data_IF_410885100633
#
_entry.id   IF_410885100633
#
_cell.length_a   1.000
_cell.length_b   1.000
_cell.length_c   1.000
_cell.angle_alpha   90.00
_cell.angle_beta   90.00
_cell.angle_gamma   90.00
#
_symmetry.space_group_name_H-M   'P 1'
#
loop_
_entity.id
_entity.type
_entity.pdbx_description
1 polymer ?
#
# COMPACT_ATOMS: atom_id res chain seq x y z
N UNK A 1 -16.02 8.90 7.78
CA UNK A 1 -16.27 9.93 9.34
C UNK A 1 -15.46 10.72 10.02
N UNK A 2 -14.54 11.52 8.93
CA UNK A 2 -13.75 12.12 9.64
C UNK A 2 -14.18 13.69 8.98
N UNK A 3 -14.52 13.46 7.65
CA UNK A 3 -15.40 15.27 7.00
C UNK A 3 -16.77 15.55 7.66
N UNK A 4 -17.37 14.50 8.18
CA UNK A 4 -18.93 14.67 8.83
C UNK A 4 -18.44 14.77 10.16
N UNK A 5 -17.47 14.64 10.93
CA UNK A 5 -16.83 14.74 12.29
C UNK A 5 -16.72 16.37 12.27
N UNK A 6 -15.57 16.45 11.09
CA UNK A 6 -15.15 18.03 10.67
C UNK A 6 -16.79 19.18 10.49
N UNK A 7 -17.15 18.43 9.79
CA UNK A 7 -18.53 19.29 9.99
C UNK A 7 -19.49 19.34 10.75
N UNK A 8 -19.52 18.48 11.79
CA UNK A 8 -20.70 18.58 13.22
C UNK A 8 -18.89 19.70 13.92
N UNK A 9 -18.07 19.82 13.99
CA UNK A 9 -16.95 20.55 14.22
C UNK A 9 -17.74 22.15 14.04
N UNK A 10 -17.93 22.44 12.77
CA UNK A 10 -18.37 23.76 12.25
C UNK A 10 -19.44 23.89 12.71
N UNK A 11 -20.31 23.40 12.95
CA UNK A 11 -21.69 23.82 13.47
C UNK A 11 -21.75 23.67 14.93
N UNK A 12 -20.69 23.04 15.75
CA UNK A 12 -20.76 22.79 17.67
C UNK A 12 -19.76 23.98 17.67
N UNK A 13 -19.28 24.02 17.11
CA UNK A 13 -18.27 25.56 17.50
C UNK A 13 -18.47 27.16 17.38
N UNK A 14 -18.73 28.03 18.66
CA UNK A 14 -18.98 29.15 18.72
C UNK A 14 -17.99 30.10 17.22
N UNK A 15 -16.45 29.44 17.40
CA UNK A 15 -15.13 30.52 16.47
C UNK A 15 -15.40 29.18 14.72
N UNK A 16 -15.48 29.79 13.74
CA UNK A 16 -15.83 29.26 12.78
C UNK A 16 -14.56 29.82 11.76
N UNK A 17 -13.72 31.18 12.07
CA UNK A 17 -13.30 31.82 10.91
C UNK A 17 -11.74 30.82 10.56
N UNK A 18 -11.32 29.80 11.10
CA UNK A 18 -10.19 29.28 11.35
C UNK A 18 -10.55 27.96 10.42
N UNK A 19 -11.66 27.55 10.17
CA UNK A 19 -12.02 26.57 9.79
C UNK A 19 -11.50 26.54 7.87
N UNK A 20 -10.92 25.41 7.27
CA UNK A 20 -10.52 25.44 6.29
C UNK A 20 -9.22 25.84 6.21
N UNK A 21 -8.75 26.57 7.32
CA UNK A 21 -7.03 27.24 7.41
C UNK A 21 -6.30 26.34 8.64
N UNK A 22 -6.25 25.17 9.09
CA UNK A 22 -5.96 24.86 9.72
C UNK A 22 -6.73 24.91 10.97
N UNK A 23 -7.68 25.07 11.85
CA UNK A 23 -8.48 25.03 12.77
C UNK A 23 -8.51 23.98 13.55
N UNK A 24 -7.68 24.47 14.93
CA UNK A 24 -7.76 22.81 15.87
C UNK A 24 -8.69 22.13 16.18
N UNK A 25 -9.83 23.01 16.27
CA UNK A 25 -10.66 22.35 16.77
C UNK A 25 -11.57 21.41 15.85
N UNK A 26 -11.34 21.81 14.23
CA UNK A 26 -12.05 20.85 13.01
C UNK A 26 -10.77 19.18 13.13
N UNK A 27 -9.43 19.76 13.36
CA UNK A 27 -8.48 18.76 13.89
C UNK A 27 -9.02 17.73 15.09
N UNK A 28 -9.34 18.22 15.70
CA UNK A 28 -9.84 17.89 17.47
C UNK A 28 -11.07 16.56 17.46
N UNK A 29 -11.88 17.16 16.33
CA UNK A 29 -13.35 16.65 16.23
C UNK A 29 -12.46 16.01 15.27
N UNK A 30 -12.26 15.53 14.03
CA UNK A 30 -11.91 14.61 13.10
C UNK A 30 -11.44 13.28 13.59
N UNK A 31 -9.54 13.84 14.67
CA UNK A 31 -9.25 13.04 15.29
C UNK A 31 -9.88 11.98 16.19
N UNK A 32 -10.84 12.49 17.04
CA UNK A 32 -11.84 12.08 18.70
C UNK A 32 -12.28 10.80 17.30
N UNK A 33 -13.46 11.47 16.32
CA UNK A 33 -14.03 10.26 15.57
C UNK A 33 -13.30 9.21 14.87
N UNK A 34 -12.04 9.52 14.70
CA UNK A 34 -11.21 8.27 13.94
C UNK A 34 -10.84 7.60 15.22
N UNK A 35 -10.51 7.72 16.51
CA UNK A 35 -10.25 6.89 17.50
C UNK A 35 -10.93 6.35 18.59
N UNK A 36 -12.63 6.52 18.05
CA UNK A 36 -13.45 6.11 18.53
C UNK A 36 -13.79 5.11 17.64
N UNK A 37 -14.22 5.40 16.25
CA UNK A 37 -14.38 4.79 15.77
C UNK A 37 -13.25 3.09 15.02
N UNK A 38 -12.29 3.91 15.04
CA UNK A 38 -11.15 2.63 15.38
C UNK A 38 -11.30 1.05 16.40
N UNK A 39 -11.54 1.41 17.61
CA UNK A 39 -12.29 0.80 18.48
C UNK A 39 -13.43 0.49 18.35
N UNK A 40 -14.31 1.39 18.04
CA UNK A 40 -15.74 0.43 17.56
C UNK A 40 -15.62 -0.75 16.27
N UNK A 41 -14.77 -0.95 15.25
CA UNK A 41 -14.33 -1.34 14.37
C UNK A 41 -13.85 -2.77 14.71
N UNK A 42 -13.69 -3.17 16.45
CA UNK A 42 -13.24 -4.29 16.90
C UNK A 42 -14.44 -5.41 16.82
N UNK A 43 -15.74 -4.49 17.33
CA UNK A 43 -16.56 -5.22 17.63
C UNK A 43 -17.13 -6.08 16.36
N UNK A 44 -17.41 -6.06 15.02
CA UNK A 44 -17.81 -6.63 14.48
C UNK A 44 -16.74 -7.99 13.69
N UNK A 45 -15.44 -6.89 14.22
CA UNK A 45 -14.37 -7.97 13.52
C UNK A 45 -14.45 -9.00 14.61
N UNK A 46 -14.53 -9.17 16.10
CA UNK A 46 -14.26 -9.95 17.15
C UNK A 46 -15.52 -11.08 16.72
N UNK A 47 -16.73 -10.14 16.74
CA UNK A 47 -17.85 -10.98 17.23
C UNK A 47 -18.63 -11.91 15.69
N UNK A 48 -18.12 -11.42 14.61
CA UNK A 48 -18.74 -11.79 13.31
C UNK A 48 -17.25 -12.60 12.53
N UNK A 49 -16.16 -12.05 12.68
CA UNK A 49 -14.96 -12.41 12.12
C UNK A 49 -15.29 -11.87 10.69
N UNK A 50 -15.67 -10.44 10.35
CA UNK A 50 -15.83 -9.50 9.33
C UNK A 50 -15.07 -8.39 9.64
N UNK A 51 -13.96 -8.14 8.99
CA UNK A 51 -13.08 -6.36 9.43
C UNK A 51 -14.04 -5.21 9.33
N UNK A 52 -14.34 -5.04 10.11
CA UNK A 52 -14.61 -3.58 10.73
C UNK A 52 -14.43 -2.12 10.07
N UNK A 53 -12.64 -2.87 10.06
CA UNK A 53 -12.07 -1.50 9.62
C UNK A 53 -10.19 -2.67 8.73
N UNK A 54 -9.82 -1.85 8.08
CA UNK A 54 -8.56 -2.31 6.93
C UNK A 54 -7.17 -2.59 8.19
N UNK A 55 -7.53 -2.32 8.85
CA UNK A 55 -6.14 -2.65 10.38
C UNK A 55 -6.67 -4.02 10.54
N UNK A 56 -7.91 -3.67 11.39
CA UNK A 56 -8.82 -5.16 11.56
C UNK A 56 -8.37 -6.01 11.05
N UNK A 57 -8.52 -6.22 9.76
CA UNK A 57 -8.49 -7.42 8.99
C UNK A 57 -6.93 -7.98 9.06
N UNK A 58 -5.62 -7.12 9.60
CA UNK A 58 -4.73 -7.37 9.86
C UNK A 58 -4.72 -8.46 11.36
N UNK A 59 -5.56 -7.73 12.32
CA UNK A 59 -5.36 -8.59 13.43
C UNK A 59 -6.27 -9.81 13.29
N UNK A 60 -7.06 -9.86 11.99
CA UNK A 60 -7.74 -11.17 11.86
C UNK A 60 -6.40 -12.06 11.46
N UNK A 61 -5.52 -12.05 10.73
CA UNK A 61 -4.58 -12.50 9.93
C UNK A 61 -3.94 -13.29 10.82
N UNK A 62 -3.07 -12.73 11.96
CA UNK A 62 -2.12 -12.50 13.09
C UNK A 62 -2.90 -13.55 14.31
N UNK A 63 -4.29 -13.21 14.32
CA UNK A 63 -4.81 -14.63 15.53
C UNK A 63 -5.18 -15.68 15.00
N UNK A 64 -5.53 -15.91 13.76
CA UNK A 64 -5.09 -17.43 13.21
C UNK A 64 -4.57 -18.08 13.19
N UNK A 65 -2.83 -17.92 13.28
CA UNK A 65 -1.62 -18.53 13.65
C UNK A 65 -1.99 -19.63 15.07
N UNK A 66 -2.32 -18.23 16.10
CA UNK A 66 -2.22 -18.54 17.24
C UNK A 66 -3.88 -19.84 17.52
N UNK A 67 -4.66 -20.27 16.79
CA UNK A 67 -5.84 -21.29 16.77
C UNK A 67 -6.74 -20.11 17.37
N UNK A 68 -7.20 -19.08 17.19
CA UNK A 68 -8.33 -17.75 17.37
C UNK A 68 -8.28 -17.48 16.46
N UNK A 69 -9.74 -18.18 16.16
CA UNK A 69 -10.58 -16.98 14.97
C UNK A 69 -11.79 -16.40 15.38
N UNK A 70 -11.60 -15.13 15.02
CA UNK A 70 -12.44 -14.23 15.03
C UNK A 70 -14.08 -14.94 14.59
N UNK A 71 -15.25 -13.98 15.80
CA UNK A 71 -15.98 -14.92 15.13
C UNK A 71 -17.45 -15.26 16.57
N UNK A 72 -18.43 -15.51 16.48
CA UNK A 72 -19.60 -15.72 17.27
C UNK A 72 -18.41 -16.28 18.98
N UNK A 73 -18.07 -17.15 18.77
CA UNK A 73 -17.42 -17.82 19.91
C UNK A 73 -16.47 -16.90 20.98
N UNK A 74 -15.66 -15.61 20.42
CA UNK A 74 -15.46 -14.35 20.90
C UNK A 74 -16.34 -13.85 22.07
N UNK A 75 -17.11 -14.07 21.76
CA UNK A 75 -18.73 -13.91 22.75
C UNK A 75 -19.04 -14.41 24.04
N UNK A 76 -18.59 -15.90 23.59
CA UNK A 76 -18.39 -16.95 24.54
C UNK A 76 -17.35 -17.88 25.09
N UNK A 77 -16.97 -18.76 24.49
CA UNK A 77 -15.95 -19.58 24.92
C UNK A 77 -14.77 -18.41 24.97
N UNK A 78 -13.96 -17.72 23.98
CA UNK A 78 -12.97 -16.51 23.85
C UNK A 78 -13.09 -15.21 24.84
N UNK A 79 -14.41 -15.33 25.23
CA UNK A 79 -14.92 -14.21 25.98
C UNK A 79 -13.82 -13.71 26.48
N UNK A 80 -12.67 -14.22 27.35
CA UNK A 80 -12.03 -14.31 27.98
C UNK A 80 -10.61 -13.32 27.06
N UNK A 81 -10.57 -14.21 25.64
CA UNK A 81 -9.39 -13.22 25.14
C UNK A 81 -10.22 -11.41 24.68
N UNK A 82 -11.35 -11.98 23.99
CA UNK A 82 -12.13 -10.51 24.22
C UNK A 82 -11.83 -9.93 24.53
N UNK A 83 -11.85 -9.95 26.02
CA UNK A 83 -12.13 -8.73 27.02
C UNK A 83 -10.64 -8.14 27.66
N UNK A 84 -9.55 -9.50 27.08
CA UNK A 84 -8.06 -8.87 27.77
C UNK A 84 -7.81 -8.17 26.40
N UNK A 85 -8.01 -8.40 25.38
CA UNK A 85 -7.79 -7.64 23.99
C UNK A 85 -8.73 -6.38 24.07
N UNK A 86 -10.02 -5.93 24.40
CA UNK A 86 -10.29 -4.49 24.57
C UNK A 86 -9.63 -3.95 25.74
N UNK A 87 -9.28 -4.72 26.88
CA UNK A 87 -8.39 -3.94 28.08
C UNK A 87 -7.00 -3.38 27.40
N UNK A 88 -6.52 -4.43 26.71
CA UNK A 88 -5.00 -4.46 26.32
C UNK A 88 -5.15 -2.95 24.87
N UNK A 89 -6.23 -3.05 24.36
CA UNK A 89 -6.33 -1.82 23.52
C UNK A 89 -6.41 -0.43 24.02
N UNK A 90 -7.58 -0.60 25.04
CA UNK A 90 -7.59 0.62 25.97
C UNK A 90 -6.50 1.41 26.45
N UNK A 91 -5.57 0.29 26.92
CA UNK A 91 -4.26 0.89 27.76
C UNK A 91 -3.25 1.05 26.77
N UNK A 92 -2.86 0.65 25.67
CA UNK A 92 -2.38 0.88 24.31
C UNK A 92 -2.40 2.07 24.12
N UNK A 93 -3.82 2.36 23.82
CA UNK A 93 -4.38 3.94 23.16
C UNK A 93 -3.96 4.62 24.53
N UNK A 94 -3.79 4.66 25.54
CA UNK A 94 -3.72 5.87 27.06
C UNK A 94 -1.83 6.25 26.47
N UNK A 95 -1.67 4.69 26.64
CA UNK A 95 0.21 4.88 26.14
C UNK A 95 0.84 5.37 25.62
N UNK A 96 0.18 5.30 24.48
CA UNK A 96 0.72 5.78 23.54
C UNK A 96 0.17 7.26 23.28
N UNK A 97 -1.01 7.40 23.55
CA UNK A 97 -1.39 9.60 23.47
C UNK A 97 -0.60 9.82 24.66
N UNK A 98 -0.33 9.05 25.55
CA UNK A 98 0.55 9.48 26.68
C UNK A 98 2.30 9.85 25.73
N UNK A 99 2.78 9.26 25.47
CA UNK A 99 4.07 9.09 24.33
C UNK A 99 3.86 9.87 23.48
N UNK A 100 2.75 9.86 22.65
CA UNK A 100 2.25 10.76 21.52
C UNK A 100 2.59 12.27 22.19
N UNK A 101 1.78 12.77 23.06
CA UNK A 101 1.69 14.21 23.31
C UNK A 101 3.58 14.46 23.76
N UNK A 102 4.13 13.55 24.51
CA UNK A 102 5.56 13.77 24.69
C UNK A 102 6.41 13.79 23.74
N UNK A 103 6.26 13.21 22.74
CA UNK A 103 7.20 13.01 21.23
C UNK A 103 6.54 13.81 20.42
N UNK A 104 5.74 15.10 20.73
CA UNK A 104 4.53 15.46 19.54
C UNK A 104 5.35 16.34 18.58
N UNK A 105 6.18 16.88 19.39
CA UNK A 105 7.62 18.40 18.97
C UNK A 105 8.79 17.55 18.21
N UNK A 106 8.88 16.28 18.01
CA UNK A 106 9.71 15.82 17.44
C UNK A 106 8.64 14.97 16.13
N UNK A 107 7.56 14.44 15.89
CA UNK A 107 6.88 14.05 15.17
C UNK A 107 6.41 15.28 14.30
N UNK A 108 6.06 16.76 14.66
CA UNK A 108 6.04 17.55 13.81
C UNK A 108 6.98 18.22 13.32
N UNK A 109 8.24 17.33 13.05
CA UNK A 109 9.08 17.78 12.26
C UNK A 109 9.39 16.88 11.20
N UNK A 110 9.27 15.56 11.64
CA UNK A 110 9.15 14.42 10.89
C UNK A 110 8.45 14.84 9.88
N UNK A 111 7.12 15.86 10.08
CA UNK A 111 5.95 16.01 8.98
C UNK A 111 6.93 17.05 7.43
N UNK A 112 7.94 17.51 8.23
CA UNK A 112 8.84 18.35 6.79
C UNK A 112 9.46 17.78 6.50
N UNK A 113 10.11 15.86 6.85
CA UNK A 113 11.06 15.63 6.06
C UNK A 113 10.47 15.39 4.40
N UNK A 114 10.89 15.67 3.49
CA UNK A 114 10.65 15.40 2.26
C UNK A 114 10.23 13.56 1.87
N UNK A 115 8.72 13.23 1.49
CA UNK A 115 8.41 12.50 1.19
C UNK A 115 9.74 11.60 0.26
N UNK A 116 10.49 11.70 -0.75
CA UNK A 116 11.34 10.79 -1.13
C UNK A 116 12.35 9.91 -0.43
N UNK A 117 12.65 10.89 0.91
CA UNK A 117 13.57 10.18 1.67
C UNK A 117 12.76 8.97 2.35
N UNK A 118 11.40 8.63 3.19
CA UNK A 118 10.52 8.30 3.17
C UNK A 118 10.69 6.95 2.50
N UNK A 119 10.22 6.82 1.09
CA UNK A 119 10.29 6.25 0.11
C UNK A 119 11.69 5.52 0.50
N UNK A 120 12.94 6.27 0.25
CA UNK A 120 14.32 5.36 0.13
C UNK A 120 14.24 4.33 0.91
N UNK A 121 13.59 5.01 2.44
CA UNK A 121 13.76 4.15 3.88
C UNK A 121 12.91 2.57 3.39
N UNK A 122 11.48 3.17 3.62
CA UNK A 122 10.42 1.86 3.46
C UNK A 122 10.50 1.22 2.59
N UNK A 123 10.74 1.70 1.24
CA UNK A 123 11.00 0.71 -0.10
C UNK A 123 12.13 -0.19 0.55
N UNK A 124 13.06 -0.90 0.78
CA UNK A 124 13.95 -1.62 0.89
C UNK A 124 13.66 -2.03 2.14
N UNK A 125 13.34 -1.91 2.96
CA UNK A 125 12.46 -2.47 3.96
C UNK A 125 11.37 -3.65 4.24
N UNK A 126 10.28 -3.25 2.93
CA UNK A 126 9.35 -3.56 2.92
C UNK A 126 9.55 -5.13 1.58
N UNK A 127 10.45 -4.79 0.74
CA UNK A 127 11.04 -5.75 0.34
C UNK A 127 12.02 -6.29 0.48
N UNK A 128 12.40 -6.23 1.77
CA UNK A 128 13.72 -7.06 2.66
C UNK A 128 12.79 -8.12 3.39
N UNK A 129 11.72 -7.23 4.12
CA UNK A 129 10.51 -7.89 4.51
C UNK A 129 10.12 -9.38 4.20
N UNK A 130 9.62 -9.47 3.25
CA UNK A 130 8.85 -10.43 2.07
C UNK A 130 10.20 -11.32 2.29
N UNK A 131 11.23 -10.98 1.76
CA UNK A 131 12.19 -12.14 1.81
C UNK A 131 12.23 -12.80 3.46
N UNK A 132 12.64 -12.02 4.54
CA UNK A 132 12.88 -12.42 5.41
C UNK A 132 11.57 -13.60 5.90
N UNK A 133 10.47 -13.52 5.61
CA UNK A 133 9.30 -14.35 5.38
C UNK A 133 9.25 -15.59 4.96
N UNK A 134 9.65 -15.08 3.46
CA UNK A 134 9.30 -15.96 2.39
C UNK A 134 10.82 -17.28 2.21
N UNK A 135 11.61 -16.94 2.46
CA UNK A 135 13.42 -16.90 2.39
C UNK A 135 13.97 -17.09 1.49
N UNK A 136 12.99 -16.39 0.28
CA UNK A 136 12.60 -16.91 -1.15
C UNK A 136 13.03 -15.59 -1.80
N UNK A 137 13.27 -15.43 -3.10
CA UNK A 137 13.12 -14.29 -4.05
C UNK A 137 11.99 -14.18 -5.06
N UNK A 138 11.11 -15.52 -4.25
CA UNK A 138 9.54 -15.64 -4.76
C UNK A 138 8.63 -14.22 -3.70
N UNK A 139 8.87 -14.09 -2.54
CA UNK A 139 8.80 -12.70 -1.90
C UNK A 139 8.55 -11.49 -2.25
N UNK A 140 9.79 -10.93 -3.10
CA UNK A 140 10.16 -9.70 -3.67
C UNK A 140 9.23 -9.78 -4.74
N UNK A 141 9.54 -10.80 -5.33
CA UNK A 141 8.74 -10.70 -7.03
C UNK A 141 7.31 -10.28 -6.92
N UNK A 142 6.40 -11.08 -5.83
CA UNK A 142 4.71 -11.24 -5.52
C UNK A 142 4.93 -9.39 -5.47
N UNK A 143 5.29 -8.79 -4.15
CA UNK A 143 5.44 -7.56 -3.62
C UNK A 143 5.69 -6.60 -4.90
N UNK A 144 6.26 -6.65 -5.23
CA UNK A 144 6.91 -5.97 -6.63
C UNK A 144 5.77 -6.44 -7.79
N UNK A 145 5.27 -7.39 -7.74
CA UNK A 145 3.62 -7.48 -8.64
C UNK A 145 2.15 -6.46 -7.72
N UNK A 146 2.20 -6.49 -6.20
CA UNK A 146 1.27 -5.68 -6.28
C UNK A 146 1.51 -4.60 -6.02
N UNK A 147 2.65 -4.04 -5.81
CA UNK A 147 3.11 -2.97 -5.76
C UNK A 147 2.88 -1.92 -7.35
N UNK A 148 3.31 -3.02 -8.52
CA UNK A 148 3.14 -2.53 -9.69
C UNK A 148 1.28 -2.34 -10.29
N UNK A 149 0.58 -3.38 -9.32
CA UNK A 149 -0.65 -3.57 -9.13
C UNK A 149 -1.13 -2.03 -8.94
N UNK A 150 -0.43 -1.55 -7.69
CA UNK A 150 -1.24 -0.65 -7.01
C UNK A 150 -0.67 0.85 -7.61
N UNK A 151 0.37 0.80 -7.93
CA UNK A 151 0.72 2.21 -9.03
C UNK A 151 -0.29 2.18 -10.28
N UNK A 152 -0.86 0.48 -11.43
CA UNK A 152 -2.31 1.05 -11.83
C UNK A 152 -3.66 1.20 -11.54
N UNK A 153 -3.69 0.77 -10.01
CA UNK A 153 -5.18 1.57 -9.28
C UNK A 153 -4.89 2.66 -8.93
N UNK A 154 -3.99 3.75 -8.62
CA UNK A 154 -3.78 4.82 -8.66
C UNK A 154 -4.02 5.58 -9.27
N UNK A 155 -3.80 4.97 -10.70
CA UNK A 155 -3.84 6.02 -11.58
C UNK A 155 -4.91 5.68 -12.24
N UNK A 156 -5.33 5.19 -12.41
CA UNK A 156 -6.85 4.83 -12.74
C UNK A 156 -7.86 5.55 -11.67
N UNK A 157 -7.49 6.04 -10.73
CA UNK A 157 -8.35 6.12 -9.35
C UNK A 157 -9.27 5.03 -8.94
N UNK A 158 -8.72 4.06 -8.88
CA UNK A 158 -9.62 2.72 -7.92
C UNK A 158 -9.15 2.90 -6.87
N UNK A 159 -10.20 2.60 -5.67
CA UNK A 159 -9.85 2.60 -4.31
C UNK A 159 -8.90 0.97 -4.02
N UNK A 160 -7.46 1.66 -3.30
CA UNK A 160 -6.57 0.99 -2.91
C UNK A 160 -7.42 -0.16 -2.12
N UNK A 161 -7.55 0.48 -0.56
CA UNK A 161 -8.00 -0.54 0.47
C UNK A 161 -9.32 -1.33 0.27
N UNK A 162 -10.28 -1.36 -0.74
CA UNK A 162 -10.90 -2.40 -0.65
C UNK A 162 -10.55 -3.16 -1.18
N UNK A 163 -9.66 -3.00 -2.10
CA UNK A 163 -9.31 -4.15 -3.01
C UNK A 163 -8.19 -5.32 -2.02
N UNK A 164 -7.61 -4.44 -1.02
CA UNK A 164 -7.03 -5.25 0.28
C UNK A 164 -7.68 -6.34 1.29
N UNK A 165 -8.47 -5.46 1.52
CA UNK A 165 -9.93 -6.03 2.27
C UNK A 165 -10.73 -7.31 1.47
N UNK A 166 -10.49 -7.14 0.28
CA UNK A 166 -11.35 -8.51 -0.70
C UNK A 166 -10.67 -9.38 -0.45
N UNK A 167 -8.93 -9.32 -0.70
CA UNK A 167 -8.13 -10.01 -0.59
C UNK A 167 -7.95 -11.01 1.12
N UNK A 168 -8.33 -10.49 2.01
CA UNK A 168 -8.52 -10.69 3.27
C UNK A 168 -9.26 -11.43 3.61
N UNK A 169 -10.21 -10.93 3.42
CA UNK A 169 -11.79 -11.14 3.42
C UNK A 169 -12.21 -13.12 2.32
N UNK A 170 -11.47 -13.16 1.51
CA UNK A 170 -11.91 -14.12 0.56
C UNK A 170 -11.99 -15.78 1.13
N UNK A 171 -10.95 -15.98 1.93
CA UNK A 171 -10.44 -16.91 2.60
C UNK A 171 -12.10 -17.09 3.70
N UNK A 172 -12.18 -16.28 4.28
CA UNK A 172 -13.46 -15.92 5.62
C UNK A 172 -14.40 -16.23 4.88
N UNK A 173 -14.72 -15.57 3.80
CA UNK A 173 -16.18 -15.66 2.96
C UNK A 173 -16.40 -17.24 2.30
N UNK A 174 -15.18 -17.84 2.07
CA UNK A 174 -15.13 -19.08 1.11
C UNK A 174 -15.34 -20.17 2.26
N UNK A 175 -14.97 -19.92 3.41
CA UNK A 175 -15.02 -21.09 4.60
C UNK A 175 -15.95 -20.36 4.95
N UNK A 176 -17.01 -19.89 5.08
CA UNK A 176 -18.16 -19.62 6.02
C UNK A 176 -19.32 -20.37 4.38
N UNK A 177 -19.12 -19.99 3.72
CA UNK A 177 -19.79 -20.20 1.97
C UNK A 177 -20.00 -21.83 1.95
N UNK A 178 -19.32 -22.09 2.14
CA UNK A 178 -18.71 -24.03 2.05
C UNK A 178 -19.75 -24.49 3.22
N UNK A 179 -19.41 -23.95 4.53
CA UNK A 179 -19.66 -24.63 5.72
C UNK A 179 -21.45 -24.28 5.81
N UNK A 180 -21.91 -22.75 5.36
CA UNK A 180 -23.21 -22.99 5.05
C UNK A 180 -24.28 -23.62 4.39
N UNK A 181 -23.11 -23.92 3.13
CA UNK A 181 -23.73 -24.82 1.89
C UNK A 181 -23.70 -25.99 2.46
N UNK A 182 -22.62 -26.30 3.36
CA UNK A 182 -22.65 -27.93 3.24
C UNK A 182 -23.58 -28.11 4.55
N UNK A 183 -24.18 -27.57 5.49
CA UNK A 183 -25.27 -27.87 6.52
C UNK A 183 -26.47 -27.38 6.15
N UNK A 184 -27.12 -27.07 5.47
CA UNK A 184 -27.71 -26.54 4.52
C UNK A 184 -28.43 -26.80 3.07
N UNK A 185 -27.44 -26.89 2.84
CA UNK A 185 -27.30 -26.99 1.10
C UNK A 185 -27.40 -25.60 0.43
N UNK A 186 -27.43 -25.73 -0.66
CA UNK A 186 -27.07 -24.44 -1.70
C UNK A 186 -28.41 -23.80 -1.58
N UNK A 187 -29.44 -24.29 -1.92
CA UNK A 187 -30.69 -23.16 -1.86
C UNK A 187 -31.35 -23.05 -0.35
N UNK A 188 -30.89 -23.84 0.53
CA UNK A 188 -31.59 -24.30 1.75
C UNK A 188 -30.30 -22.80 2.31
N UNK A 189 -29.15 -22.33 2.29
CA UNK A 189 -28.87 -21.36 2.59
C UNK A 189 -28.82 -19.94 2.63
N UNK A 190 -29.69 -20.02 1.18
CA UNK A 190 -30.39 -18.86 0.31
C UNK A 190 -32.36 -18.63 0.98
N UNK A 191 -33.08 -19.74 1.33
CA UNK A 191 -33.97 -19.43 1.76
C UNK A 191 -33.80 -19.03 3.40
N UNK A 192 -33.04 -18.91 4.09
CA UNK A 192 -33.38 -18.46 5.42
C UNK A 192 -33.67 -17.49 5.80
N UNK A 193 -34.53 -16.88 6.40
CA UNK A 193 -35.15 -15.59 7.04
C UNK A 193 -34.45 -15.00 7.18
N UNK A 194 -33.07 -14.84 8.49
CA UNK A 194 -31.95 -14.02 8.12
C UNK A 194 -31.32 -13.40 7.03
N UNK A 195 -30.61 -14.60 6.30
CA UNK A 195 -30.23 -14.49 5.35
C UNK A 195 -30.70 -13.46 3.76
N UNK A 196 -32.40 -13.60 3.98
CA UNK A 196 -32.68 -13.33 2.88
C UNK A 196 -32.69 -11.72 3.51
N UNK A 197 -33.12 -11.06 4.70
CA UNK A 197 -33.19 -9.96 5.40
C UNK A 197 -31.78 -9.03 5.13
N UNK A 198 -30.52 -9.61 5.34
CA UNK A 198 -29.20 -9.18 5.07
C UNK A 198 -29.15 -9.21 3.40
N UNK A 199 -29.31 -10.20 2.82
CA UNK A 199 -29.28 -9.96 1.29
C UNK A 199 -30.20 -8.42 1.14
N UNK A 200 -31.77 -8.35 1.31
CA UNK A 200 -32.00 -6.86 1.27
C UNK A 200 -31.23 -5.92 1.45
N UNK A 201 -31.08 -5.92 3.33
CA UNK A 201 -30.45 -4.60 3.50
C UNK A 201 -28.99 -4.15 2.61
N UNK A 202 -28.63 -5.16 2.39
CA UNK A 202 -27.28 -4.97 1.57
C UNK A 202 -27.69 -4.94 0.39
N UNK A 203 -28.69 -5.18 -0.70
CA UNK A 203 -29.03 -4.42 -1.52
C UNK A 203 -29.37 -2.94 -1.43
N UNK A 204 -30.32 -2.96 -0.43
CA UNK A 204 -31.02 -1.55 -0.09
C UNK A 204 -29.40 -0.69 -0.30
N UNK A 205 -28.56 -0.82 0.56
CA UNK A 205 -27.65 -0.08 0.51
C UNK A 205 -26.70 0.38 -0.19
N UNK A 206 -26.66 -0.90 -1.13
CA UNK A 206 -25.81 -0.77 -2.45
C UNK A 206 -26.63 0.18 -3.31
N UNK A 207 -27.80 -0.13 -3.22
CA UNK A 207 -28.79 0.68 -4.30
C UNK A 207 -28.59 2.31 -3.59
N UNK A 208 -28.81 2.38 -2.44
CA UNK A 208 -28.42 4.01 -2.07
C UNK A 208 -27.01 4.26 -2.27
N UNK A 209 -25.97 3.66 -1.99
CA UNK A 209 -24.67 3.83 -2.24
C UNK A 209 -24.47 4.42 -3.96
N UNK A 210 -24.78 3.76 -4.37
CA UNK A 210 -24.92 4.03 -6.22
C UNK A 210 -25.42 4.83 -6.76
N UNK A 211 -26.61 5.43 -5.95
CA UNK A 211 -27.33 6.60 -6.61
C UNK A 211 -26.83 7.74 -5.82
N UNK A 212 -25.81 8.26 -4.56
CA UNK A 212 -25.16 8.58 -4.17
C UNK A 212 -24.01 9.26 -4.97
N UNK A 213 -23.46 8.07 -5.09
CA UNK A 213 -21.89 8.35 -6.13
C UNK A 213 -22.49 8.77 -7.29
N UNK A 214 -23.54 8.24 -8.19
CA UNK A 214 -23.81 9.05 -9.78
C UNK A 214 -24.21 10.29 -9.54
N UNK A 215 -24.93 10.87 -8.31
CA UNK A 215 -25.48 12.02 -7.54
C UNK A 215 -24.31 13.14 -7.59
N UNK A 216 -23.02 12.47 -6.90
CA UNK A 216 -21.62 13.48 -7.30
C UNK A 216 -20.76 13.42 -8.33
N UNK A 217 -21.00 12.46 -9.19
CA UNK A 217 -20.52 12.30 -10.23
C UNK A 217 -21.08 13.40 -11.39
N UNK A 218 -22.61 13.83 -11.38
CA UNK A 218 -23.34 14.46 -12.07
C UNK A 218 -23.11 15.73 -11.33
N UNK A 219 -22.85 16.39 -10.11
CA UNK A 219 -22.58 17.66 -9.57
C UNK A 219 -21.22 18.18 -9.77
N UNK A 220 -20.41 17.42 -10.23
CA UNK A 220 -18.57 17.38 -10.52
C UNK A 220 -18.53 17.72 -11.83
N UNK A 221 -19.65 17.19 -12.71
CA UNK A 221 -19.61 17.37 -14.24
C UNK A 221 -20.46 18.67 -14.45
N UNK A 222 -21.44 19.04 -13.93
CA UNK A 222 -22.05 20.45 -13.87
C UNK A 222 -21.17 21.12 -13.37
N UNK A 223 -20.32 21.36 -12.41
CA UNK A 223 -19.64 22.15 -11.62
C UNK A 223 -18.11 21.98 -12.68
N UNK A 224 -17.81 21.97 -13.50
CA UNK A 224 -16.81 21.91 -14.23
C UNK A 224 -17.68 22.63 -15.81
N UNK A 225 -18.59 22.06 -16.46
CA UNK A 225 -19.37 23.30 -17.02
C UNK A 225 -19.11 24.49 -16.57
N UNK A 226 -19.65 24.95 -15.43
CA UNK A 226 -19.29 26.05 -14.96
C UNK A 226 -18.20 27.08 -15.19
N UNK A 227 -17.16 26.28 -14.98
CA UNK A 227 -15.57 26.89 -14.66
C UNK A 227 -14.81 26.58 -15.88
N UNK A 228 -15.23 26.60 -17.27
CA UNK A 228 -14.67 26.58 -18.70
C UNK A 228 -14.92 27.82 -19.51
N UNK A 229 -14.51 29.11 -18.82
CA UNK A 229 -14.34 30.08 -19.91
C UNK A 229 -12.75 30.35 -19.74
N UNK A 230 -12.13 29.35 -19.76
CA UNK A 230 -10.37 29.12 -20.41
C UNK A 230 -10.53 28.43 -21.58
N UNK A 231 -9.60 28.10 -22.80
CA UNK A 231 -9.40 27.77 -23.90
C UNK A 231 -9.24 26.58 -23.39
N UNK A 232 -10.23 25.54 -23.94
CA UNK A 232 -9.75 23.95 -23.69
C UNK A 232 -8.56 23.09 -24.44
N UNK A 233 -8.30 22.74 -24.12
CA UNK A 233 -6.90 21.65 -24.11
C UNK A 233 -7.56 20.57 -24.37
N UNK A 234 -7.47 19.92 -26.19
CA UNK A 234 -8.23 18.72 -26.47
C UNK A 234 -7.59 17.81 -25.40
N UNK A 235 -8.80 17.06 -25.17
CA UNK A 235 -8.63 15.67 -23.95
C UNK A 235 -8.05 14.53 -24.50
N UNK A 236 -6.94 14.39 -23.85
CA UNK A 236 -6.00 13.17 -24.30
C UNK A 236 -6.67 11.96 -24.59
N UNK A 237 -6.63 11.36 -26.02
CA UNK A 237 -7.66 10.19 -26.54
C UNK A 237 -6.86 8.89 -25.53
N UNK A 238 -7.59 7.95 -25.46
CA UNK A 238 -7.58 6.65 -24.49
C UNK A 238 -5.95 6.13 -24.74
N UNK A 239 -5.44 5.99 -25.93
CA UNK A 239 -4.36 5.37 -26.73
C UNK A 239 -3.41 6.37 -25.88
N UNK A 240 -3.32 7.52 -25.84
CA UNK A 240 -2.05 8.41 -25.28
C UNK A 240 -2.07 8.46 -23.75
N UNK A 241 -2.87 8.33 -23.07
CA UNK A 241 -3.44 8.05 -21.43
C UNK A 241 -2.72 6.70 -21.18
N UNK A 242 -3.12 5.55 -22.15
CA UNK A 242 -2.59 3.92 -22.03
C UNK A 242 -1.13 3.85 -22.32
N UNK A 243 -0.45 4.71 -23.21
CA UNK A 243 0.73 4.80 -23.74
C UNK A 243 1.87 5.65 -22.66
N UNK A 244 1.31 5.72 -21.54
CA UNK A 244 2.43 6.78 -20.55
C UNK A 244 2.87 6.26 -19.91
N UNK A 245 4.36 6.26 -19.79
CA UNK A 245 5.66 5.80 -19.24
C UNK A 245 5.02 5.33 -17.07
N UNK A 246 4.23 6.16 -16.75
CA UNK A 246 3.58 5.78 -15.67
C UNK A 246 2.48 4.53 -15.74
N UNK A 247 1.90 3.79 -17.35
CA UNK A 247 0.92 2.71 -17.33
C UNK A 247 2.07 1.37 -18.09
N UNK A 248 2.24 2.09 -18.36
CA UNK A 248 3.39 0.95 -19.49
C UNK A 248 4.41 0.40 -18.48
N UNK A 249 5.20 1.03 -17.48
CA UNK A 249 6.09 -0.11 -16.63
C UNK A 249 5.20 -0.82 -15.56
N UNK A 250 4.46 -0.13 -14.84
CA UNK A 250 3.78 -1.20 -14.38
C UNK A 250 3.24 -2.43 -14.76
N UNK A 251 2.85 -2.31 -16.25
CA UNK A 251 1.98 -3.53 -16.94
C UNK A 251 3.20 -4.23 -17.54
N UNK A 252 4.12 -4.05 -18.01
CA UNK A 252 5.46 -4.42 -18.07
C UNK A 252 5.94 -5.09 -17.12
N UNK A 253 5.73 -4.68 -15.68
CA UNK A 253 6.37 -5.46 -14.51
C UNK A 253 5.31 -6.69 -14.53
N UNK A 254 3.78 -6.32 -14.30
CA UNK A 254 3.07 -7.44 -13.84
C UNK A 254 2.86 -7.95 -15.05
N UNK A 255 3.14 -7.90 -16.77
CA UNK A 255 3.24 -9.05 -17.80
C UNK A 255 4.26 -9.98 -17.52
N UNK A 256 5.90 -9.48 -17.06
CA UNK A 256 7.05 -10.37 -16.38
C UNK A 256 6.65 -11.18 -15.10
N UNK A 257 5.66 -10.58 -14.36
CA UNK A 257 5.52 -11.61 -13.37
C UNK A 257 4.52 -12.62 -13.25
N UNK A 258 3.35 -12.32 -14.54
CA UNK A 258 2.41 -13.38 -14.93
C UNK A 258 3.39 -14.22 -15.79
N UNK A 259 4.46 -13.69 -16.10
CA UNK A 259 4.80 -14.97 -17.24
C UNK A 259 5.76 -15.69 -15.94
N UNK A 260 5.99 -15.21 -15.10
CA UNK A 260 6.93 -15.91 -14.34
C UNK A 260 5.81 -16.91 -12.96
N UNK A 261 4.82 -16.52 -13.09
CA UNK A 261 3.80 -17.17 -12.39
C UNK A 261 3.57 -18.38 -13.02
N UNK A 262 3.12 -18.18 -14.72
CA UNK A 262 2.28 -19.49 -15.52
C UNK A 262 4.11 -20.51 -14.92
N UNK A 263 4.92 -19.82 -15.66
CA UNK A 263 6.51 -20.81 -15.43
C UNK A 263 6.60 -21.73 -14.14
N UNK A 264 5.87 -21.18 -12.93
CA UNK A 264 5.92 -21.86 -11.48
C UNK A 264 5.24 -22.40 -11.48
N UNK A 265 3.34 -22.01 -11.53
CA UNK A 265 2.97 -23.16 -11.82
C UNK A 265 2.96 -24.28 -13.15
N UNK A 266 3.29 -24.17 -13.91
CA UNK A 266 3.47 -25.45 -14.92
C UNK A 266 4.68 -26.76 -14.16
N UNK A 267 5.05 -25.96 -13.19
CA UNK A 267 6.20 -27.49 -12.61
C UNK A 267 6.06 -27.83 -11.75
N UNK A 268 5.97 -29.48 -11.32
CA UNK A 268 5.62 -30.48 -10.63
C UNK A 268 5.83 -29.68 -8.79
N UNK A 269 4.76 -29.76 -8.42
CA UNK A 269 4.82 -29.41 -6.61
C UNK A 269 6.37 -30.07 -5.73
N UNK A 270 6.65 -30.59 -6.19
CA UNK A 270 7.88 -31.29 -5.78
C UNK A 270 9.40 -30.89 -6.06
N UNK A 271 8.80 -30.58 -7.23
CA UNK A 271 10.55 -29.78 -8.62
C UNK A 271 10.01 -28.32 -8.36
N UNK A 272 9.08 -27.33 -7.43
CA UNK A 272 8.83 -26.26 -7.83
C UNK A 272 9.85 -25.11 -6.78
N UNK A 273 10.37 -26.24 -6.12
CA UNK A 273 11.51 -25.82 -4.89
C UNK A 273 13.10 -25.94 -5.53
N UNK A 274 13.09 -26.65 -6.66
CA UNK A 274 14.68 -26.88 -7.57
C UNK A 274 14.23 -25.70 -8.84
N UNK A 275 13.80 -25.36 -9.11
CA UNK A 275 13.23 -24.40 -10.13
C UNK A 275 13.00 -23.22 -9.54
N UNK A 276 14.26 -22.45 -9.18
CA UNK A 276 14.20 -21.13 -8.47
C UNK A 276 14.62 -20.35 -10.39
N UNK A 277 13.25 -20.32 -11.00
CA UNK A 277 13.31 -19.72 -12.38
C UNK A 277 13.96 -18.33 -12.24
N UNK A 278 15.21 -17.97 -12.54
CA UNK A 278 16.37 -17.30 -12.52
C UNK A 278 15.81 -16.00 -12.56
N UNK A 279 16.13 -15.01 -11.50
CA UNK A 279 15.70 -13.70 -11.55
C UNK A 279 15.74 -12.86 -12.42
N UNK A 280 16.78 -13.45 -13.66
CA UNK A 280 17.34 -12.84 -14.88
C UNK A 280 16.84 -12.33 -15.49
N UNK A 281 15.55 -12.54 -16.01
CA UNK A 281 14.53 -11.57 -16.55
C UNK A 281 14.00 -10.23 -15.47
N UNK A 282 14.10 -9.82 -14.40
CA UNK A 282 13.61 -8.83 -13.82
C UNK A 282 14.40 -8.01 -14.45
N UNK A 283 16.11 -7.68 -14.16
CA UNK A 283 17.25 -6.66 -14.84
C UNK A 283 16.79 -6.94 -16.06
N UNK A 284 16.55 -7.87 -16.87
CA UNK A 284 16.55 -7.19 -18.11
C UNK A 284 15.02 -6.79 -18.85
N UNK A 285 14.31 -6.91 -18.18
CA UNK A 285 13.13 -6.28 -18.64
C UNK A 285 13.30 -5.10 -17.73
N UNK A 286 13.68 -4.68 -16.70
CA UNK A 286 14.22 -3.32 -15.69
C UNK A 286 15.03 -2.29 -16.63
N UNK A 287 16.55 -3.56 -17.38
CA UNK A 287 16.93 -2.59 -18.42
C UNK A 287 16.37 -2.37 -19.58
N UNK A 288 15.67 -2.91 -20.12
CA UNK A 288 14.73 -2.65 -21.15
C UNK A 288 13.46 -1.73 -21.19
N UNK A 289 12.81 -1.42 -20.10
CA UNK A 289 12.32 -0.36 -19.52
C UNK A 289 13.12 1.31 -19.48
N UNK A 290 14.26 0.91 -18.88
CA UNK A 290 14.87 1.53 -18.53
C UNK A 290 15.82 2.34 -19.82
N UNK A 291 15.97 1.37 -20.38
CA UNK A 291 16.52 1.91 -22.44
C UNK A 291 15.19 2.52 -23.21
N UNK A 292 14.51 1.85 -23.01
CA UNK A 292 13.29 2.55 -23.72
C UNK A 292 13.07 3.54 -23.38
N UNK A 293 12.34 3.76 -21.83
CA UNK A 293 12.45 5.44 -21.63
C UNK A 293 13.34 6.50 -21.69
N UNK A 294 14.72 6.02 -21.27
CA UNK A 294 15.83 6.58 -21.61
C UNK A 294 15.47 7.31 -23.11
N UNK A 295 15.96 6.49 -24.66
CA UNK A 295 15.45 6.75 -25.49
C UNK A 295 13.83 7.51 -25.89
N UNK A 296 13.07 7.60 -25.73
CA UNK A 296 11.98 8.29 -25.46
C UNK A 296 11.93 10.00 -24.69
N UNK A 297 12.94 9.79 -23.44
CA UNK A 297 13.33 11.01 -23.17
C UNK A 297 14.06 11.85 -23.63
N UNK A 298 15.14 10.90 -24.65
CA UNK A 298 15.89 11.80 -25.39
C UNK A 298 14.95 12.65 -26.83
N UNK A 299 14.04 12.40 -27.04
CA UNK A 299 13.01 12.63 -27.83
C UNK A 299 11.75 13.47 -27.35
N UNK A 300 11.28 13.56 -26.42
CA UNK A 300 9.88 14.17 -25.77
C UNK A 300 10.60 15.57 -25.20
N UNK A 301 9.58 16.84 -26.06
CA UNK A 301 9.77 18.26 -25.47
C UNK A 301 9.04 18.19 -24.09
N UNK A 302 9.41 19.11 -22.95
CA UNK A 302 8.97 19.12 -22.25
C UNK A 302 7.51 20.08 -21.69
N UNK A 303 6.36 19.63 -21.54
CA UNK A 303 5.21 20.48 -21.64
C UNK A 303 4.70 20.65 -20.42
N UNK A 304 3.88 21.72 -19.77
CA UNK A 304 3.50 21.95 -18.01
C UNK A 304 1.99 21.21 -18.26
N UNK A 305 1.76 20.79 -17.12
CA UNK A 305 0.43 20.47 -16.38
C UNK A 305 0.77 20.01 -15.03
N UNK A 306 0.04 20.89 -14.39
CA UNK A 306 -0.20 20.53 -12.87
C UNK A 306 -1.01 19.36 -11.89
N UNK A 307 -0.69 19.18 -10.69
CA UNK A 307 -1.56 18.25 -9.80
C UNK A 307 -0.88 16.82 -10.07
N UNK A 308 -0.04 16.95 -9.23
CA UNK A 308 0.95 15.75 -8.16
C UNK A 308 0.64 15.99 -6.80
N UNK A 309 -0.48 15.79 -5.91
CA UNK A 309 -0.19 16.64 -3.99
C UNK A 309 0.61 14.86 -3.66
N UNK A 310 1.73 14.80 -4.08
CA UNK A 310 2.36 13.96 -2.85
C UNK A 310 3.12 14.51 -1.83
N UNK A 311 3.05 15.96 -1.42
CA UNK A 311 4.00 16.42 -0.65
C UNK A 311 5.18 16.41 -1.21
N UNK A 312 5.31 16.69 -2.28
CA UNK A 312 6.57 17.29 -3.93
C UNK A 312 6.41 18.58 -3.46
N UNK A 313 7.34 19.56 -2.61
CA UNK A 313 7.17 21.03 -3.89
C UNK A 313 6.97 20.68 -5.38
N UNK A 314 5.57 21.07 -5.09
CA UNK A 314 5.33 21.13 -6.77
C UNK A 314 5.79 21.76 -8.47
N UNK A 315 6.46 20.98 -8.90
CA UNK A 315 7.13 20.77 -10.18
C UNK A 315 6.23 20.37 -11.47
N UNK A 316 5.37 20.46 -11.20
CA UNK A 316 4.00 20.06 -11.97
C UNK A 316 4.55 18.26 -12.53
N UNK A 317 3.75 18.16 -13.28
CA UNK A 317 3.62 16.73 -14.23
C UNK A 317 4.96 16.30 -14.42
N UNK A 318 6.12 17.25 -14.83
CA UNK A 318 7.48 17.36 -14.77
C UNK A 318 8.44 16.45 -13.41
N UNK A 319 8.34 17.36 -12.65
CA UNK A 319 9.38 16.84 -11.25
C UNK A 319 8.20 15.51 -10.98
N UNK A 320 7.26 15.47 -10.98
CA UNK A 320 6.59 13.67 -10.68
C UNK A 320 6.68 12.45 -11.88
N UNK A 321 7.36 13.12 -12.53
CA UNK A 321 7.70 11.86 -14.13
C UNK A 321 9.47 11.78 -13.64
N UNK A 322 9.82 12.67 -13.57
CA UNK A 322 11.42 12.69 -13.04
C UNK A 322 11.64 11.99 -11.64
N UNK A 323 10.77 12.48 -10.69
CA UNK A 323 10.83 11.44 -9.39
C UNK A 323 10.21 10.21 -9.99
N UNK A 324 9.78 9.58 -10.76
CA UNK A 324 9.43 8.25 -11.18
C UNK A 324 10.32 7.70 -11.56
N UNK A 325 11.41 8.62 -12.48
CA UNK A 325 12.75 8.05 -13.43
C UNK A 325 13.70 7.47 -12.27
N UNK A 326 14.09 8.49 -11.40
CA UNK A 326 14.75 8.58 -10.30
C UNK A 326 14.44 6.87 -9.13
N UNK A 327 13.12 7.28 -8.86
CA UNK A 327 12.72 5.43 -8.49
C UNK A 327 12.74 4.76 -8.96
N UNK A 328 12.61 4.07 -10.40
CA UNK A 328 12.80 3.29 -11.29
C UNK A 328 14.41 2.75 -11.72
N UNK A 329 14.94 3.81 -11.74
CA UNK A 329 16.79 3.52 -11.85
C UNK A 329 17.06 3.39 -10.10
N UNK A 330 16.26 3.92 -9.06
CA UNK A 330 17.12 3.02 -8.23
C UNK A 330 16.21 1.44 -7.69
N UNK A 331 15.55 1.20 -8.05
CA UNK A 331 14.82 -0.07 -8.25
C UNK A 331 15.31 -1.14 -9.57
N UNK A 332 15.60 -0.35 -10.53
CA UNK A 332 16.92 -1.25 -11.32
C UNK A 332 18.26 -1.71 -10.53
N UNK A 333 18.66 -0.56 -10.10
CA UNK A 333 20.31 -0.80 -9.47
C UNK A 333 19.93 -1.78 -8.14
N UNK A 334 18.39 -1.71 -7.10
CA UNK A 334 18.62 -2.25 -6.15
C UNK A 334 18.25 -4.20 -6.72
N UNK A 335 17.94 -4.55 -8.04
CA UNK A 335 17.65 -5.65 -8.73
C UNK A 335 18.68 -6.24 -9.09
N UNK A 336 19.68 -5.19 -10.08
CA UNK A 336 20.87 -5.89 -10.66
C UNK A 336 21.79 -6.09 -9.41
N UNK A 337 21.90 -5.04 -8.22
CA UNK A 337 23.05 -5.41 -7.23
C UNK A 337 22.19 -6.84 -6.46
N UNK A 338 21.45 -7.15 -6.31
CA UNK A 338 20.67 -7.82 -5.57
C UNK A 338 20.96 -8.97 -5.84
N UNK A 339 20.66 -9.09 -7.27
CA UNK A 339 20.67 -10.40 -7.99
C UNK A 339 22.25 -11.11 -8.27
N UNK A 340 23.05 -10.26 -8.56
CA UNK A 340 24.28 -10.30 -9.01
C UNK A 340 25.27 -10.74 -7.90
N UNK A 341 25.39 -9.68 -7.13
CA UNK A 341 26.26 -9.79 -6.06
C UNK A 341 25.77 -9.93 -4.20
N UNK A 342 23.83 -9.94 -4.38
CA UNK A 342 23.76 -10.51 -3.10
C UNK A 342 22.82 -9.30 -2.72
N UNK A 343 21.28 -9.80 -2.51
CA UNK A 343 19.92 -9.17 -1.62
C UNK A 343 21.06 -8.26 -0.63
N UNK A 344 21.32 -8.34 0.28
CA UNK A 344 22.22 -7.28 1.23
C UNK A 344 22.70 -6.22 0.20
N UNK A 345 23.20 -6.29 -0.53
CA UNK A 345 24.20 -5.43 -1.52
C UNK A 345 23.75 -4.60 -2.08
N UNK A 346 22.52 -5.21 -2.53
CA UNK A 346 21.03 -4.48 -3.19
C UNK A 346 20.62 -3.53 -2.39
N UNK A 347 19.90 -3.99 -1.57
CA UNK A 347 19.67 -3.42 -0.36
C UNK A 347 20.46 -1.89 0.37
N UNK A 348 21.53 -2.23 0.22
CA UNK A 348 22.61 -1.12 1.10
C UNK A 348 22.90 -0.25 -0.03
N UNK A 349 22.78 -0.40 -1.55
CA UNK A 349 23.03 0.10 -2.30
C UNK A 349 21.72 1.63 -2.72
N UNK A 350 20.64 0.49 -2.57
CA UNK A 350 19.18 1.25 -2.65
C UNK A 350 19.36 2.14 -1.25
N UNK A 351 19.50 2.13 -0.03
CA UNK A 351 19.55 2.98 0.65
C UNK A 351 20.60 4.02 0.86
N UNK A 352 21.51 3.93 -0.02
CA UNK A 352 22.50 5.12 -0.04
C UNK A 352 22.26 5.78 -1.01
N UNK A 353 21.82 5.09 -2.46
CA UNK A 353 22.14 5.95 -3.88
C UNK A 353 20.11 6.30 -3.86
N UNK A 354 19.58 6.11 -3.02
CA UNK A 354 17.92 6.54 -2.58
C UNK A 354 18.20 7.99 -2.41
N UNK A 355 18.51 8.21 -1.21
CA UNK A 355 18.44 9.75 -0.41
C UNK A 355 19.11 11.12 -1.52
N UNK A 356 20.33 10.64 -1.82
CA UNK A 356 21.07 10.75 -2.85
C UNK A 356 20.71 11.11 -4.16
N UNK A 357 20.12 10.58 -4.90
CA UNK A 357 19.19 10.61 -5.95
C UNK A 357 18.18 10.97 -6.00
N UNK A 358 17.13 11.13 -4.93
CA UNK A 358 16.12 12.14 -4.65
C UNK A 358 16.25 13.35 -4.16
N UNK A 359 17.06 13.44 -3.77
CA UNK A 359 17.26 14.95 -3.04
C UNK A 359 18.29 15.86 -3.79
N UNK A 360 18.45 15.35 -5.23
CA UNK A 360 19.61 15.87 -6.04
C UNK A 360 19.37 17.25 -6.26
N UNK A 361 18.22 17.26 -6.46
CA UNK A 361 17.07 18.97 -6.57
C UNK A 361 16.81 19.78 -5.23
N UNK A 362 16.91 19.37 -4.06
CA UNK A 362 16.74 20.48 -2.94
C UNK A 362 17.87 21.08 -2.34
N UNK A 363 19.26 21.05 -2.96
CA UNK A 363 20.26 21.58 -2.20
C UNK A 363 20.65 20.93 -0.85
N UNK A 364 20.17 20.15 -0.42
CA UNK A 364 20.32 19.34 0.85
C UNK A 364 21.24 18.32 0.94
N UNK A 365 22.36 18.20 -0.30
CA UNK A 365 23.23 16.51 -0.11
C UNK A 365 23.80 16.48 1.06
N UNK A 366 23.77 16.97 2.21
CA UNK A 366 24.46 17.07 3.30
C UNK A 366 23.68 16.43 4.48
N UNK A 367 22.18 16.30 4.24
CA UNK A 367 20.71 15.60 4.26
C UNK A 367 20.67 14.41 3.99
N UNK A 368 20.70 14.43 3.02
CA UNK A 368 20.93 12.95 1.47
C UNK A 368 21.77 12.16 2.61
N UNK A 369 22.73 12.58 2.66
CA UNK A 369 23.97 11.72 3.00
C UNK A 369 23.90 11.01 4.78
N UNK A 370 23.33 12.01 5.21
CA UNK A 370 23.12 11.32 6.94
C UNK A 370 21.67 10.52 6.40
N UNK A 371 20.72 10.60 5.85
CA UNK A 371 19.82 9.72 5.63
C UNK A 371 20.55 8.59 5.05
N UNK A 372 20.97 8.39 4.05
CA UNK A 372 21.69 7.55 3.32
C UNK A 372 22.35 6.44 4.71
N UNK A 373 23.55 7.45 5.30
CA UNK A 373 24.35 6.31 6.57
C UNK A 373 23.22 5.64 7.50
N UNK A 374 22.13 6.39 7.57
CA UNK A 374 21.26 5.92 9.23
C UNK A 374 20.15 4.68 8.67
N UNK A 375 19.63 4.92 7.23
CA UNK A 375 19.27 3.49 6.56
C UNK A 375 20.36 2.53 6.02
N UNK A 376 21.52 3.02 6.04
CA UNK A 376 22.40 1.94 5.93
C UNK A 376 22.71 1.34 7.06
N UNK A 377 23.16 1.70 7.97
CA UNK A 377 23.38 1.32 9.54
C UNK A 377 22.03 0.80 9.95
N UNK A 378 20.93 0.67 9.67
CA UNK A 378 19.91 0.51 9.91
C UNK A 378 19.24 -1.34 9.23
N UNK A 379 19.66 -0.97 8.09
CA UNK A 379 19.83 -2.10 7.43
C UNK A 379 21.33 -3.44 7.78
N UNK A 380 22.10 -2.78 8.12
CA UNK A 380 22.92 -3.49 8.51
C UNK A 380 23.43 -4.13 10.01
N UNK A 381 22.51 -3.32 10.50
CA UNK A 381 22.45 -3.44 12.24
C UNK A 381 21.50 -4.41 12.57
N UNK A 382 20.36 -3.79 12.06
CA UNK A 382 19.17 -4.14 12.53
C UNK A 382 18.78 -5.80 11.95
N UNK A 383 19.19 -5.26 10.81
CA UNK A 383 18.60 -6.84 9.43
C UNK A 383 19.85 -7.76 9.73
N UNK A 384 21.18 -7.88 10.03
CA UNK A 384 21.80 -8.73 10.08
C UNK A 384 22.66 -8.75 10.99
N UNK A 385 22.15 -8.15 12.35
CA UNK A 385 22.93 -8.07 13.73
C UNK A 385 21.91 -8.54 14.69
N UNK A 386 20.49 -8.39 14.53
CA UNK A 386 19.44 -8.29 15.50
C UNK A 386 18.74 -9.43 14.84
N UNK A 387 18.19 -9.40 14.02
CA UNK A 387 17.29 -10.06 13.45
C UNK A 387 18.06 -11.71 12.39
N UNK A 388 19.36 -11.37 12.07
CA UNK A 388 20.24 -12.44 11.70
C UNK A 388 19.72 -13.31 10.61
N UNK A 389 19.33 -12.08 9.22
CA UNK A 389 18.44 -12.17 8.65
C UNK A 389 19.81 -13.38 7.12
N UNK A 390 19.09 -14.42 7.03
CA UNK A 390 19.98 -15.27 6.09
C UNK A 390 19.65 -14.86 4.71
N UNK A 391 20.59 -14.05 3.85
CA UNK A 391 20.31 -13.41 3.00
C UNK A 391 20.78 -14.87 1.86
N UNK A 392 20.22 -14.79 0.27
CA UNK A 392 20.40 -15.82 -0.79
C UNK A 392 21.54 -15.74 -1.62
N UNK A 393 22.04 -16.36 -1.51
CA UNK A 393 23.34 -16.87 -2.34
C UNK A 393 23.23 -15.82 -3.59
N UNK A 394 24.46 -15.25 -4.17
CA UNK A 394 24.40 -14.37 -5.19
C UNK A 394 24.67 -15.21 -6.33
N UNK A 395 23.70 -14.92 -7.31
CA UNK A 395 23.75 -15.68 -9.06
C UNK A 395 25.02 -15.94 -9.19
N UNK A 396 26.08 -15.03 -9.58
CA UNK A 396 27.31 -15.22 -9.69
C UNK A 396 27.76 -16.33 -8.70
N UNK A 397 28.10 -16.50 -7.40
CA UNK A 397 28.78 -17.25 -6.43
C UNK A 397 29.30 -18.83 -7.22
N UNK A 398 27.90 -19.17 -7.85
CA UNK A 398 27.79 -20.59 -8.56
C UNK A 398 28.26 -20.50 -9.50
N UNK A 399 28.85 -19.61 -10.62
CA UNK A 399 29.43 -18.92 -11.93
C UNK A 399 30.82 -19.36 -11.30
N UNK A 400 31.14 -18.64 -9.88
CA UNK A 400 32.97 -18.49 -9.71
C UNK A 400 33.23 -20.06 -8.90
N UNK A 401 32.25 -20.90 -7.92
CA UNK A 401 32.53 -21.80 -7.15
C UNK A 401 32.59 -23.29 -8.34
N UNK A 402 32.36 -23.01 -9.32
CA UNK A 402 32.11 -24.52 -10.41
C UNK A 402 30.94 -25.42 -10.10
N UNK A 403 29.56 -25.26 -10.36
CA UNK A 403 28.57 -26.42 -9.84
C UNK A 403 28.74 -27.54 -9.27
#
# INVERSE_FOLDING_TARGET
MDWLAYAFGIILTKDRSEFGKGSLDGVLFAESAQNAKEAGAALPTLALGVPGAPTWALVVVAMIPYGVAPGPEMLGTHAHITILLVITLALANLIISGIGVGVTGFLARLTAVPYPIIGAVVIPIALLSTFVDTTSWRGIQIALGVGAMGLVMKRYNWPRPPMILGFILVDVIERNHFNAVSIHGYPGSLTRPITIVILLIAIAVAAVLLRSVRRMERETELSVEDADTEPDRPARGWKERFLSPDVLIPLVVMAGMALMLSDHLSHPVQDRWRFTTYPFWLPVIALGLLGFELFRGLRGRPRPSTIMDLGLVSGGAEGAREAAYRMLGLFALFLLIGTTVGLRWGALAFALAGPIVLLRGYGRFLMALVAAAVVGIFIKVFLDNILFVIYPEPFIRNWFTGG
#
